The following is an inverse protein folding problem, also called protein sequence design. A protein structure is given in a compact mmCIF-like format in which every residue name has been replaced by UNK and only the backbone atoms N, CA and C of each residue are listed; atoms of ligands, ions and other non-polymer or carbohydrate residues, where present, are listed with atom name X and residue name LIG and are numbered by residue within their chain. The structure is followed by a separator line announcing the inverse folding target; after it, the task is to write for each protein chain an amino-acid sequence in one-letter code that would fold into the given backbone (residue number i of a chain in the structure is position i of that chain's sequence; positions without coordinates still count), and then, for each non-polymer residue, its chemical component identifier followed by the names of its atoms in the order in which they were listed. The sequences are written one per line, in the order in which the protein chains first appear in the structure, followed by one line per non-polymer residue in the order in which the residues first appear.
data_IF_534003865051
#
_entry.id   IF_534003865051
#
_cell.length_a   1.000
_cell.length_b   1.000
_cell.length_c   1.000
_cell.angle_alpha   90.00
_cell.angle_beta   90.00
_cell.angle_gamma   90.00
#
_symmetry.space_group_name_H-M   'P 1'
#
loop_
_entity.id
_entity.type
_entity.pdbx_description
1 polymer ?
#
# COMPACT_ATOMS: atom_id res chain seq x y z
N UNK A 1 12.30 -10.74 -6.76
CA UNK A 1 11.15 -10.11 -5.27
C UNK A 1 11.25 -11.58 -4.64
N UNK A 2 11.53 -11.99 -3.52
CA UNK A 2 11.74 -13.11 -2.32
C UNK A 2 11.08 -12.79 -0.98
N UNK A 3 10.14 -14.05 -0.71
CA UNK A 3 9.69 -13.79 0.29
C UNK A 3 10.33 -13.27 1.89
N UNK A 4 10.23 -12.86 2.54
CA UNK A 4 10.61 -12.38 4.19
C UNK A 4 9.84 -12.20 5.17
N UNK A 5 11.07 -12.56 6.45
CA UNK A 5 9.68 -12.02 7.50
C UNK A 5 9.31 -10.94 7.32
N UNK A 6 8.77 -11.31 8.72
CA UNK A 6 8.02 -9.60 8.90
C UNK A 6 8.81 -8.73 10.03
N UNK A 7 9.49 -9.48 10.75
CA UNK A 7 10.85 -8.83 11.34
C UNK A 7 11.93 -8.00 10.14
N UNK A 8 12.08 -8.67 9.60
CA UNK A 8 12.63 -8.01 8.02
C UNK A 8 12.33 -7.12 7.48
N UNK A 9 10.67 -7.43 7.05
CA UNK A 9 9.76 -5.97 6.66
C UNK A 9 9.92 -5.20 7.37
N UNK A 10 9.24 -5.09 8.19
CA UNK A 10 9.67 -4.00 9.71
C UNK A 10 10.59 -3.01 9.47
N UNK A 11 12.10 -4.21 9.26
CA UNK A 11 13.44 -3.23 9.82
C UNK A 11 13.90 -2.73 8.66
N UNK A 12 13.38 -2.87 7.08
CA UNK A 12 13.73 -2.69 6.03
C UNK A 12 12.61 -1.41 5.21
N UNK A 13 11.42 -1.56 5.87
CA UNK A 13 10.33 -0.70 5.34
C UNK A 13 10.55 0.60 6.07
N UNK A 14 11.02 1.68 5.03
CA UNK A 14 11.18 3.33 5.57
C UNK A 14 10.16 3.62 6.50
N UNK A 15 10.39 4.11 7.64
CA UNK A 15 9.26 4.61 8.34
C UNK A 15 8.39 5.78 8.32
N UNK A 16 9.05 5.95 7.16
CA UNK A 16 8.23 7.64 6.42
C UNK A 16 7.62 7.57 5.18
N UNK A 17 8.35 6.31 4.70
CA UNK A 17 7.72 6.39 2.97
C UNK A 17 6.16 5.75 3.18
N UNK A 18 5.50 6.48 2.15
CA UNK A 18 4.52 6.08 2.46
C UNK A 18 3.69 5.05 1.25
N UNK A 19 2.99 4.35 1.68
CA UNK A 19 2.38 2.95 0.80
C UNK A 19 1.96 3.02 0.05
N UNK A 20 1.62 2.14 -1.12
CA UNK A 20 0.96 2.61 -2.26
C UNK A 20 -0.39 1.00 -2.12
N UNK A 21 -1.38 1.35 -1.97
CA UNK A 21 -2.21 0.34 -1.89
C UNK A 21 -2.61 0.14 -3.61
N UNK A 22 -2.78 -1.08 -3.47
CA UNK A 22 -2.51 -1.90 -4.70
C UNK A 22 -4.24 -2.99 -4.52
N UNK A 23 -5.36 -2.84 -4.95
CA UNK A 23 -6.53 -3.44 -5.30
C UNK A 23 -7.18 -4.06 -6.53
N UNK A 24 -7.31 -4.74 -6.74
CA UNK A 24 -8.23 -5.07 -7.53
C UNK A 24 -9.44 -3.70 -7.87
N UNK A 25 -9.96 -3.47 -9.29
CA UNK A 25 -11.21 -2.81 -8.95
C UNK A 25 -12.09 -3.21 -10.06
N UNK A 26 -13.47 -2.96 -9.70
CA UNK A 26 -14.42 -3.67 -10.55
C UNK A 26 -14.46 -4.30 -11.44
N UNK A 27 -13.65 -3.35 -13.05
CA UNK A 27 -13.29 -3.44 -13.94
C UNK A 27 -12.49 -4.85 -14.30
N UNK A 28 -11.76 -5.18 -13.37
CA UNK A 28 -10.45 -6.17 -13.43
C UNK A 28 -9.18 -5.47 -13.19
N UNK A 29 -8.71 -4.73 -13.49
CA UNK A 29 -7.79 -3.90 -13.46
C UNK A 29 -6.70 -3.18 -11.70
N UNK A 30 -6.23 -3.46 -11.61
CA UNK A 30 -4.92 -3.17 -10.55
C UNK A 30 -5.56 -1.15 -10.39
N UNK A 31 -6.08 -0.92 -9.24
CA UNK A 31 -5.84 0.10 -8.98
C UNK A 31 -4.59 0.40 -8.07
N UNK A 32 -3.76 1.75 -8.18
CA UNK A 32 -2.84 2.06 -7.12
C UNK A 32 -2.96 3.27 -6.52
N UNK A 33 -2.65 3.53 -5.16
CA UNK A 33 -2.77 4.81 -4.65
C UNK A 33 -2.45 5.02 -3.64
N UNK A 34 -1.47 6.14 -3.34
CA UNK A 34 -0.92 6.42 -2.48
C UNK A 34 -1.74 6.30 -1.04
N UNK A 35 -1.04 5.93 0.11
CA UNK A 35 -2.16 6.10 1.31
C UNK A 35 -1.41 7.27 2.17
N UNK A 36 -2.14 8.01 2.78
CA UNK A 36 -1.46 9.26 3.96
C UNK A 36 -0.06 8.60 4.53
N UNK A 37 -0.65 7.89 5.72
CA UNK A 37 0.51 7.46 6.50
C UNK A 37 0.03 6.15 6.72
N UNK A 38 1.64 5.07 7.31
CA UNK A 38 1.19 4.06 8.06
C UNK A 38 1.97 3.78 8.90
N UNK A 39 1.74 2.91 9.94
CA UNK A 39 2.13 2.27 10.90
C UNK A 39 2.01 0.89 11.08
N UNK A 40 2.76 0.19 12.32
CA UNK A 40 2.56 -0.93 12.72
C UNK A 40 2.45 -1.35 13.83
N UNK A 41 0.91 -2.03 13.51
CA UNK A 41 0.56 -2.25 15.17
C UNK A 41 0.82 -3.46 16.01
N UNK A 42 1.31 -4.18 15.61
CA UNK A 42 1.82 -5.26 16.14
C UNK A 42 3.30 -6.37 15.00
N UNK A 43 4.07 -6.52 15.74
CA UNK A 43 4.96 -7.48 14.52
C UNK A 43 5.22 -8.89 15.13
N UNK A 44 5.21 -9.31 16.35
CA UNK A 44 5.43 -10.47 16.78
C UNK A 44 4.07 -11.50 16.37
N UNK A 45 2.74 -11.95 16.93
CA UNK A 45 2.12 -12.63 17.15
C UNK A 45 1.21 -11.20 15.91
N UNK A 46 0.64 -12.42 14.85
CA UNK A 46 -0.56 -11.41 14.44
C UNK A 46 -0.81 -10.08 13.98
N UNK A 47 0.68 -10.52 13.09
CA UNK A 47 1.58 -8.89 12.88
C UNK A 47 0.14 -8.24 11.83
N UNK A 48 -0.01 -6.79 12.53
CA UNK A 48 -0.88 -6.38 11.98
C UNK A 48 -0.54 -4.58 11.69
N UNK A 49 -1.06 -4.05 10.57
CA UNK A 49 -0.31 -2.58 10.08
C UNK A 49 -1.50 -1.44 10.32
N UNK A 50 -1.68 -0.44 10.04
CA UNK A 50 -2.32 0.75 10.27
C UNK A 50 -2.25 1.18 9.04
N UNK A 51 -3.01 1.89 8.37
CA UNK A 51 -3.12 3.07 7.34
C UNK A 51 -3.92 4.01 7.34
N UNK A 52 -4.03 5.09 6.73
CA UNK A 52 -4.58 6.18 6.65
C UNK A 52 -4.96 6.88 4.90
N UNK A 53 -6.26 6.95 4.19
CA UNK A 53 -7.00 7.41 3.65
C UNK A 53 -7.79 8.40 3.84
N UNK A 54 -8.18 9.68 2.86
CA UNK A 54 -8.75 10.58 2.67
C UNK A 54 -10.30 9.63 2.65
N UNK A 55 -11.10 10.12 3.56
CA UNK A 55 -12.62 9.93 3.68
C UNK A 55 -13.56 9.52 2.29
N UNK A 56 -12.52 10.77 1.18
CA UNK A 56 -13.18 10.49 -0.25
C UNK A 56 -12.64 9.61 -1.21
N UNK A 57 -12.00 8.94 -1.27
CA UNK A 57 -10.54 8.54 -2.12
C UNK A 57 -11.52 7.12 -2.02
N UNK A 58 -11.71 7.13 -3.70
CA UNK A 58 -12.94 6.36 -4.08
C UNK A 58 -12.17 4.59 -4.12
N UNK A 59 -11.50 4.56 -3.93
CA UNK A 59 -10.69 2.88 -3.69
C UNK A 59 -10.86 2.89 -2.12
N UNK A 60 -10.44 3.28 -1.13
CA UNK A 60 -10.95 3.26 0.21
C UNK A 60 -12.19 3.45 0.53
N UNK A 61 -12.78 4.10 -0.40
CA UNK A 61 -14.49 4.06 0.62
C UNK A 61 -14.85 2.38 -0.10
N UNK A 62 -14.75 1.86 -1.11
CA UNK A 62 -15.25 0.14 -1.44
C UNK A 62 -14.34 -0.79 -0.55
N UNK A 63 -12.97 -0.76 -0.04
CA UNK A 63 -12.64 -1.82 0.97
C UNK A 63 -13.55 -1.61 1.81
N UNK A 64 -13.81 -3.03 2.11
CA UNK A 64 -14.52 -4.02 3.47
C UNK A 64 -14.09 -4.71 3.96
N UNK A 65 -14.37 -5.09 5.42
CA UNK A 65 -13.80 -6.23 6.25
C UNK A 65 -14.10 -7.78 5.46
N UNK A 66 -12.52 -8.35 5.63
CA UNK A 66 -12.06 -9.66 5.13
C UNK A 66 -11.93 -9.51 3.47
N UNK A 67 -11.82 -8.29 2.53
CA UNK A 67 -10.94 -8.16 1.20
C UNK A 67 -9.78 -8.22 1.48
N UNK A 68 -8.96 -8.76 0.71
CA UNK A 68 -7.79 -8.72 0.69
C UNK A 68 -6.55 -7.40 0.05
N UNK A 69 -5.76 -7.00 0.00
CA UNK A 69 -5.11 -6.12 -0.81
C UNK A 69 -3.62 -6.53 -0.78
N UNK A 70 -2.66 -5.46 -1.23
CA UNK A 70 -1.59 -5.37 -1.63
C UNK A 70 -1.06 -3.92 -0.86
N UNK A 71 0.32 -3.92 -0.11
CA UNK A 71 0.64 -2.48 0.33
C UNK A 71 2.08 -2.58 -0.03
N UNK A 72 2.37 -2.15 -1.65
CA UNK A 72 3.83 -1.84 -2.13
C UNK A 72 4.62 -0.37 -1.72
N UNK A 73 5.97 -0.83 -0.60
CA UNK A 73 6.62 -0.04 -0.69
C UNK A 73 7.57 0.64 -1.52
N UNK A 74 7.59 1.86 -2.72
CA UNK A 74 8.32 1.45 -3.59
C UNK A 74 9.70 2.18 -2.87
N UNK A 75 11.12 2.61 -3.87
CA UNK A 75 11.89 3.53 -3.59
C UNK A 75 11.47 5.22 -3.51
N UNK A 76 12.55 6.32 -2.68
CA UNK A 76 12.00 7.19 -2.53
C UNK A 76 11.63 7.93 -3.89
N UNK A 77 12.52 7.81 -4.95
CA UNK A 77 12.37 8.34 -6.50
C UNK A 77 10.58 8.12 -6.57
N UNK A 78 10.18 6.51 -6.40
CA UNK A 78 8.81 5.98 -6.87
C UNK A 78 8.06 6.93 -6.03
N UNK A 79 8.06 6.83 -4.92
CA UNK A 79 7.24 7.88 -4.11
C UNK A 79 6.80 9.08 -4.19
N UNK A 80 7.93 9.86 -4.47
CA UNK A 80 7.94 11.35 -5.04
C UNK A 80 7.14 11.55 -6.31
N UNK A 81 6.72 10.40 -7.18
CA UNK A 81 6.49 10.59 -8.40
C UNK A 81 4.74 10.31 -7.61
N UNK A 82 4.87 9.63 -7.01
CA UNK A 82 3.42 9.47 -7.30
C UNK A 82 2.49 10.98 -6.27
N UNK A 83 3.92 11.50 -4.96
CA UNK A 83 3.22 12.80 -4.69
C UNK A 83 3.10 13.68 -5.21
N UNK A 84 3.55 13.75 -6.37
CA UNK A 84 3.27 15.18 -7.27
C UNK A 84 1.64 14.30 -8.30
N UNK A 85 1.92 13.54 -8.70
CA UNK A 85 0.46 12.89 -8.99
C UNK A 85 -0.71 13.86 -8.09
N UNK A 86 -0.63 13.07 -6.81
CA UNK A 86 -1.38 13.42 -6.09
C UNK A 86 -1.77 15.07 -6.18
N UNK A 87 -0.65 15.23 -6.17
CA UNK A 87 -0.41 17.34 -6.06
C UNK A 87 -1.90 17.72 -7.54
N UNK A 88 -1.44 17.09 -8.50
CA UNK A 88 -1.72 17.43 -10.03
C UNK A 88 -3.41 16.66 -10.33
N UNK A 89 -3.47 15.58 -9.45
CA UNK A 89 -4.63 14.80 -9.66
C UNK A 89 -5.64 15.89 -9.34
N UNK A 90 -7.06 15.14 -9.94
CA UNK A 90 -8.34 15.95 -9.89
C UNK A 90 -9.43 15.03 -9.29
N UNK A 91 -9.91 15.21 -8.02
CA UNK A 91 -10.75 14.43 -7.10
C UNK A 91 -11.12 13.06 -8.11
N UNK A 92 -10.88 11.99 -7.32
CA UNK A 92 -11.07 10.58 -7.48
C UNK A 92 -10.32 10.46 -8.87
N UNK A 93 -9.08 10.43 -9.25
CA UNK A 93 -8.14 10.54 -10.10
C UNK A 93 -6.91 10.00 -9.65
N UNK A 94 -6.87 9.77 -8.09
CA UNK A 94 -5.40 9.45 -7.70
C UNK A 94 -4.92 8.15 -7.78
N UNK A 95 -6.13 7.41 -8.37
CA UNK A 95 -6.02 5.80 -8.50
C UNK A 95 -4.97 5.58 -10.12
N UNK A 96 -4.83 6.78 -10.78
CA UNK A 96 -4.11 6.70 -11.62
C UNK A 96 -2.40 6.23 -11.16
N UNK A 97 -1.60 5.80 -12.06
CA UNK A 97 -0.71 5.46 -12.03
C UNK A 97 0.15 6.68 -12.69
N UNK A 98 0.99 7.51 -11.96
CA UNK A 98 1.99 8.93 -11.95
C UNK A 98 2.78 7.93 -13.23
N UNK A 99 3.25 9.32 -14.32
CA UNK A 99 3.91 9.54 -15.45
C UNK A 99 5.22 8.55 -14.84
N UNK A 100 5.69 7.83 -15.50
CA UNK A 100 7.14 7.24 -15.66
C UNK A 100 7.05 6.22 -14.76
N UNK A 101 5.85 5.62 -14.06
CA UNK A 101 6.22 4.51 -13.13
C UNK A 101 5.21 3.19 -14.06
N UNK A 102 6.10 2.20 -14.04
CA UNK A 102 5.34 1.10 -14.59
C UNK A 102 4.99 0.15 -13.62
N UNK A 103 3.49 -0.18 -14.12
CA UNK A 103 2.90 -1.44 -13.31
C UNK A 103 3.81 -2.49 -14.01
N UNK A 104 3.75 -3.46 -12.87
CA UNK A 104 4.82 -4.96 -12.37
C UNK A 104 3.75 -6.13 -11.86
N UNK A 105 3.70 -7.71 -13.07
CA UNK A 105 2.80 -8.44 -11.88
C UNK A 105 3.82 -9.19 -11.19
N UNK A 106 3.45 -9.25 -10.32
CA UNK A 106 4.66 -10.66 -9.31
C UNK A 106 4.02 -12.28 -8.90
N UNK A 107 4.96 -13.04 -9.21
CA UNK A 107 4.04 -14.48 -8.70
C UNK A 107 3.40 -14.51 -7.67
N UNK A 108 2.62 -15.17 -7.45
CA UNK A 108 1.58 -15.68 -6.01
C UNK A 108 0.62 -13.96 -5.60
N UNK A 109 0.76 -12.82 -6.61
CA UNK A 109 -0.13 -12.13 -6.24
C UNK A 109 -1.10 -11.83 -7.42
N UNK A 110 -2.27 -11.56 -7.26
CA UNK A 110 -3.45 -11.23 -8.40
C UNK A 110 -4.06 -9.93 -8.20
N UNK A 111 -2.34 -8.95 -8.17
CA UNK A 111 -3.14 -7.81 -8.04
C UNK A 111 -1.15 -7.24 -8.93
N UNK A 112 -1.14 -6.19 -9.68
CA UNK A 112 -0.04 -5.58 -9.89
C UNK A 112 0.39 -4.71 -9.13
N UNK A 113 1.72 -4.43 -8.72
CA UNK A 113 2.41 -3.48 -8.08
C UNK A 113 3.41 -2.29 -8.94
N UNK A 114 3.48 -1.34 -8.35
CA UNK A 114 4.37 -0.64 -9.05
C UNK A 114 5.83 -0.91 -9.17
N UNK A 115 6.40 -0.75 -10.47
CA UNK A 115 8.00 -1.20 -10.07
C UNK A 115 8.76 -0.67 -9.84
N UNK A 116 9.52 -1.47 -8.62
CA UNK A 116 10.45 -0.09 -8.23
C UNK A 116 10.35 -0.30 -6.23
N UNK A 117 9.31 -1.18 -6.16
CA UNK A 117 8.64 -1.60 -4.88
C UNK A 117 9.54 -2.36 -4.39
N UNK A 118 10.39 -1.85 -3.11
CA UNK A 118 11.14 -2.57 -2.44
C UNK A 118 10.61 -3.62 -0.99
N UNK A 119 9.22 -3.38 -0.53
CA UNK A 119 8.94 -4.60 0.19
C UNK A 119 7.56 -4.17 -0.45
N UNK A 120 6.58 -5.32 -0.11
CA UNK A 120 5.36 -5.68 -0.56
C UNK A 120 4.89 -6.24 0.28
N UNK A 121 3.20 -6.13 1.30
CA UNK A 121 2.75 -6.42 2.32
C UNK A 121 1.39 -6.98 1.67
N UNK A 122 1.07 -8.55 1.71
CA UNK A 122 -0.38 -8.77 1.32
C UNK A 122 -1.22 -8.86 2.61
N UNK A 123 -2.41 -7.99 2.60
CA UNK A 123 -2.91 -8.09 3.79
C UNK A 123 -4.26 -8.34 3.88
N UNK A 124 -5.25 -8.50 4.61
CA UNK A 124 -6.82 -8.05 4.55
C UNK A 124 -6.82 -7.64 5.78
N UNK A 125 -8.29 -6.72 4.82
CA UNK A 125 -8.71 -5.77 6.05
C UNK A 125 -9.48 -6.49 7.50
N UNK A 126 -9.29 -6.09 8.62
CA UNK A 126 -8.89 -6.44 10.08
C UNK A 126 -10.93 -5.19 10.10
N UNK A 127 -10.59 -4.57 10.01
CA UNK A 127 -11.99 -3.60 10.03
C UNK A 127 -11.44 -1.76 10.07
N UNK A 128 -12.45 -1.20 9.83
CA UNK A 128 -12.34 0.60 9.32
C UNK A 128 -12.97 1.34 10.17
N UNK A 129 -12.38 2.76 10.00
CA UNK A 129 -13.45 3.95 10.61
C UNK A 129 -12.87 5.00 10.41
N UNK A 130 -14.01 6.02 10.21
CA UNK A 130 -13.90 6.81 10.05
C UNK A 130 -13.56 7.72 11.40
N UNK A 131 -12.35 8.53 11.05
CA UNK A 131 -11.47 9.33 12.35
C UNK A 131 -12.24 10.64 12.58
N UNK A 132 -13.19 11.02 13.45
CA UNK A 132 -13.87 12.11 14.03
C UNK A 132 -13.40 13.81 14.12
N UNK A 133 -14.48 14.65 13.38
CA UNK A 133 -13.43 15.60 12.37
C UNK A 133 -12.83 15.61 11.63
N UNK A 134 -12.41 14.50 11.03
CA UNK A 134 -11.10 14.81 10.55
C UNK A 134 -11.84 14.15 8.83
N UNK A 135 -11.62 14.29 7.40
CA UNK A 135 -11.71 13.65 6.23
C UNK A 135 -10.64 12.57 5.91
N UNK A 136 -10.76 11.70 7.38
CA UNK A 136 -9.70 10.67 7.03
C UNK A 136 -10.42 8.79 7.81
N UNK A 137 -9.98 7.90 6.59
CA UNK A 137 -10.61 7.01 7.46
C UNK A 137 -9.13 6.14 7.11
N UNK A 138 -9.22 5.26 8.71
CA UNK A 138 -8.11 4.64 8.87
C UNK A 138 -8.64 2.66 8.85
N UNK A 139 -7.41 2.02 8.18
CA UNK A 139 -7.49 1.02 7.99
C UNK A 139 -6.79 0.01 9.03
N UNK A 140 -7.43 -1.18 9.47
CA UNK A 140 -6.92 -1.77 10.38
C UNK A 140 -6.40 -3.38 9.90
N UNK A 141 -5.41 -3.70 9.30
CA UNK A 141 -5.28 -5.15 8.63
C UNK A 141 -4.59 -6.13 9.67
N UNK A 142 -4.69 -7.31 9.34
CA UNK A 142 -4.02 -8.34 9.23
C UNK A 142 -2.97 -8.73 8.32
N UNK A 143 -1.36 -8.81 8.58
CA UNK A 143 -0.60 -9.09 7.38
C UNK A 143 -0.56 -10.76 7.42
N UNK A 144 -0.42 -10.59 6.18
CA UNK A 144 -0.57 -12.21 5.83
C UNK A 144 0.55 -12.62 5.21
N UNK A 145 1.36 -11.96 4.41
CA UNK A 145 2.66 -12.53 3.66
C UNK A 145 3.66 -11.37 3.40
N UNK A 146 5.37 -11.26 3.41
CA UNK A 146 5.67 -10.05 3.18
C UNK A 146 6.96 -10.69 2.09
N UNK A 147 6.89 -9.94 1.10
CA UNK A 147 7.85 -10.14 0.10
C UNK A 147 8.93 -8.82 -0.15
N UNK A 148 9.97 -9.55 -0.30
CA UNK A 148 10.99 -7.77 -0.37
C UNK A 148 12.28 -8.07 -0.99
N UNK A 149 13.26 -7.26 -1.69
CA UNK A 149 14.18 -7.12 -2.32
C UNK A 149 15.16 -6.71 -1.47
N UNK A 150 16.13 -7.59 -0.60
CA UNK A 150 16.90 -7.14 -0.17
C UNK A 150 18.32 -6.49 -0.50
N UNK A 151 18.40 -6.90 -1.88
CA UNK A 151 19.31 -6.25 -2.48
C UNK A 151 19.42 -4.97 -2.60
N UNK A 152 17.74 -4.57 -3.23
CA UNK A 152 17.69 -3.09 -3.46
C UNK A 152 17.86 -2.67 -2.04
N UNK A 153 17.47 -3.10 -0.85
CA UNK A 153 17.35 -2.55 0.23
C UNK A 153 18.26 -2.16 1.30
N UNK A 154 19.64 -2.90 0.79
CA UNK A 154 20.78 -2.57 0.73
C UNK A 154 22.22 -1.27 0.31
N UNK A 155 21.64 -0.77 -0.87
CA UNK A 155 21.50 0.27 -1.55
C UNK A 155 21.35 1.45 -1.63
#
# INVERSE_FOLDING_TARGET
MNPISVSEAFSNAPPRSPAVLCLKGPDGATDMILTDWFTWLNIKRNPMISFSMQRNASLGANLKEGDSFVLAFPTTSVALKYKQGVRTAAEGQEKKLPDGVEPIALDGLDVQIPKGSEVVLRCTLAGAYNYPFKKVRIFNCNLEKALGNLESMLD
#
